data_IF_973607514367
#
_entry.id   IF_973607514367
#
_cell.length_a   1.000
_cell.length_b   1.000
_cell.length_c   1.000
_cell.angle_alpha   90.00
_cell.angle_beta   90.00
_cell.angle_gamma   90.00
#
_symmetry.space_group_name_H-M   'P 1'
#
loop_
_entity.id
_entity.type
_entity.pdbx_description
1 polymer ?
#
# COMPACT_ATOMS: atom_id res chain seq x y z
N UNK A 1 -14.07 4.89 -12.90
CA UNK A 1 -15.08 6.32 -13.12
C UNK A 1 -14.07 7.48 -12.81
N UNK A 2 -15.02 8.38 -13.39
CA UNK A 2 -14.59 9.90 -12.69
C UNK A 2 -15.54 10.58 -13.28
N UNK A 3 -15.94 11.52 -12.06
CA UNK A 3 -17.15 12.33 -12.00
C UNK A 3 -16.56 13.92 -12.15
N UNK A 4 -17.23 14.56 -12.68
CA UNK A 4 -17.20 15.90 -12.70
C UNK A 4 -17.69 16.19 -11.27
N UNK A 5 -17.20 17.46 -10.98
CA UNK A 5 -17.86 17.43 -9.44
C UNK A 5 -18.78 19.09 -9.87
N UNK A 6 -18.63 19.47 -10.83
CA UNK A 6 -19.76 20.75 -11.05
C UNK A 6 -21.12 20.28 -11.52
N UNK A 7 -20.79 19.23 -12.24
CA UNK A 7 -22.14 18.73 -13.37
C UNK A 7 -22.75 17.56 -12.76
N UNK A 8 -21.76 16.73 -11.80
CA UNK A 8 -22.35 15.82 -11.45
C UNK A 8 -21.99 14.18 -12.51
N UNK A 9 -22.06 14.88 -13.87
CA UNK A 9 -21.88 13.67 -14.62
C UNK A 9 -20.66 12.56 -14.48
N UNK A 10 -20.70 11.47 -14.37
CA UNK A 10 -19.87 10.58 -14.55
C UNK A 10 -19.63 9.84 -16.07
N UNK A 11 -18.04 9.51 -16.03
CA UNK A 11 -17.73 8.40 -17.61
C UNK A 11 -17.34 7.35 -16.86
N UNK A 12 -17.39 6.40 -17.33
CA UNK A 12 -16.55 5.13 -17.19
C UNK A 12 -16.14 4.71 -18.13
N UNK A 13 -15.02 4.22 -17.08
CA UNK A 13 -13.81 3.63 -18.29
C UNK A 13 -13.31 1.94 -17.82
N UNK A 14 -13.78 1.12 -18.39
CA UNK A 14 -13.72 -0.42 -18.42
C UNK A 14 -12.29 -0.75 -18.22
N UNK A 15 -12.08 -1.17 -16.81
CA UNK A 15 -10.40 -2.07 -16.76
C UNK A 15 -10.54 -3.00 -18.02
N UNK A 16 -9.31 -3.33 -18.49
CA UNK A 16 -8.92 -4.44 -19.12
C UNK A 16 -9.09 -5.90 -18.11
N UNK A 17 -10.24 -7.09 -18.93
CA UNK A 17 -9.96 -8.28 -17.99
C UNK A 17 -8.47 -9.29 -18.22
N UNK A 18 -8.05 -9.43 -16.82
CA UNK A 18 -7.07 -10.54 -17.31
C UNK A 18 -7.03 -11.37 -18.13
N UNK A 19 -6.07 -12.20 -19.26
CA UNK A 19 -6.01 -13.12 -19.78
C UNK A 19 -6.52 -14.36 -19.21
N UNK A 20 -7.51 -15.01 -19.58
CA UNK A 20 -8.37 -16.17 -18.87
C UNK A 20 -9.78 -15.95 -18.05
N UNK A 21 -10.28 -14.28 -18.19
CA UNK A 21 -11.13 -13.95 -17.45
C UNK A 21 -11.43 -14.00 -16.07
N UNK A 22 -10.43 -13.77 -15.90
CA UNK A 22 -10.05 -13.50 -14.25
C UNK A 22 -10.52 -11.80 -13.68
N UNK A 23 -11.86 -11.55 -13.03
CA UNK A 23 -12.17 -10.29 -12.50
C UNK A 23 -10.71 -9.83 -11.69
N UNK A 24 -10.40 -8.23 -12.30
CA UNK A 24 -9.22 -7.52 -11.95
C UNK A 24 -9.37 -6.93 -10.88
N UNK A 25 -10.30 -6.77 -10.04
CA UNK A 25 -10.51 -6.27 -8.36
C UNK A 25 -9.75 -4.90 -8.31
N UNK A 26 -10.00 -3.74 -9.42
CA UNK A 26 -9.32 -2.22 -8.38
C UNK A 26 -9.59 -1.69 -7.50
N UNK A 27 -8.68 -1.71 -6.92
CA UNK A 27 -8.31 -1.51 -5.49
C UNK A 27 -7.79 -0.30 -4.93
N UNK A 28 -6.04 0.27 -5.12
CA UNK A 28 -5.65 1.27 -4.15
C UNK A 28 -5.36 2.17 -5.28
N UNK A 29 -5.59 3.24 -5.55
CA UNK A 29 -5.64 4.22 -7.08
C UNK A 29 -5.24 5.37 -6.37
N UNK A 30 -3.71 5.75 -7.48
CA UNK A 30 -3.83 7.06 -7.01
C UNK A 30 -3.31 8.01 -8.62
N UNK A 31 -3.61 9.19 -7.93
CA UNK A 31 -2.81 10.05 -9.02
C UNK A 31 -1.58 10.29 -9.17
N UNK A 32 -0.74 9.75 -10.32
CA UNK A 32 0.69 10.04 -10.73
C UNK A 32 1.05 11.52 -10.80
N UNK A 33 2.49 11.33 -10.87
CA UNK A 33 2.84 13.40 -11.60
C UNK A 33 2.56 13.87 -12.88
N UNK A 34 2.66 12.34 -13.45
CA UNK A 34 2.56 12.50 -15.06
C UNK A 34 0.86 12.82 -15.30
N UNK A 35 -0.04 12.41 -14.29
CA UNK A 35 -1.28 13.09 -14.46
C UNK A 35 -2.02 11.70 -14.59
N UNK A 36 -1.14 10.09 -14.53
CA UNK A 36 -1.82 9.13 -15.22
C UNK A 36 -2.72 8.89 -13.66
N UNK A 37 -3.40 7.54 -14.08
CA UNK A 37 -4.27 7.12 -13.18
C UNK A 37 -3.84 5.82 -12.74
N UNK A 38 -3.03 5.35 -11.67
CA UNK A 38 -2.52 4.15 -11.40
C UNK A 38 -3.26 3.35 -10.12
N UNK A 39 -3.38 2.13 -10.38
CA UNK A 39 -4.24 1.70 -9.51
C UNK A 39 -3.83 0.44 -9.63
N UNK A 40 -4.27 -0.84 -8.35
CA UNK A 40 -3.74 -2.29 -7.66
C UNK A 40 -4.79 -2.87 -8.03
N UNK A 41 -4.43 -4.10 -8.91
CA UNK A 41 -5.55 -5.31 -9.40
C UNK A 41 -5.72 -6.34 -8.34
N UNK A 42 -6.26 -6.42 -7.08
CA UNK A 42 -5.63 -7.41 -5.96
C UNK A 42 -6.34 -9.29 -6.41
N UNK A 43 -7.10 -9.10 -7.44
CA UNK A 43 -7.82 -10.34 -7.70
C UNK A 43 -7.46 -10.53 -8.79
N UNK A 44 -6.68 -9.88 -10.13
CA UNK A 44 -5.78 -10.09 -10.97
C UNK A 44 -4.41 -10.46 -10.68
N UNK A 45 -3.54 -10.18 -9.37
CA UNK A 45 -1.88 -9.82 -9.33
C UNK A 45 -1.79 -8.72 -10.19
N UNK A 46 -2.39 -7.54 -10.84
CA UNK A 46 -1.34 -6.72 -10.84
C UNK A 46 -1.89 -5.13 -11.02
N UNK A 47 -0.82 -4.73 -11.62
CA UNK A 47 -0.56 -3.35 -11.60
C UNK A 47 -0.98 -2.66 -12.79
N UNK A 48 -1.76 -1.35 -12.68
CA UNK A 48 -2.37 -1.26 -14.17
C UNK A 48 -2.01 0.65 -14.19
N UNK A 49 -2.05 1.40 -15.33
CA UNK A 49 -2.25 2.45 -14.66
C UNK A 49 -3.52 2.77 -16.12
N UNK A 50 -3.66 3.80 -16.57
CA UNK A 50 -4.90 4.45 -17.27
C UNK A 50 -4.30 6.03 -17.59
N UNK A 51 -4.56 6.24 -18.79
CA UNK A 51 -3.61 7.65 -19.58
C UNK A 51 -5.26 8.47 -19.48
N UNK A 52 -5.66 9.63 -19.23
CA UNK A 52 -7.16 9.84 -18.99
C UNK A 52 -7.13 11.12 -20.53
N UNK A 53 -5.78 10.68 -20.66
CA UNK A 53 -5.96 11.87 -22.48
C UNK A 53 -6.29 10.95 -23.49
N UNK A 54 -5.42 9.60 -23.56
CA UNK A 54 -5.57 8.80 -24.55
C UNK A 54 -6.91 7.84 -24.69
N UNK A 55 -6.93 8.07 -23.11
CA UNK A 55 -8.32 6.85 -22.81
C UNK A 55 -7.44 5.31 -22.77
N UNK A 56 -6.57 5.12 -22.75
CA UNK A 56 -5.92 3.62 -22.75
C UNK A 56 -5.18 3.26 -21.35
N UNK A 57 -6.16 2.10 -21.34
CA UNK A 57 -4.78 1.19 -20.40
C UNK A 57 -3.84 0.35 -20.97
N UNK A 58 -2.58 0.60 -19.30
CA UNK A 58 -1.49 -0.46 -19.30
C UNK A 58 -1.74 -1.34 -18.07
N UNK A 59 -1.70 -2.84 -18.58
CA UNK A 59 -1.44 -3.17 -17.38
C UNK A 59 0.20 -4.00 -17.16
N UNK A 60 0.34 -3.95 -15.78
CA UNK A 60 2.14 -4.60 -16.03
C UNK A 60 1.55 -5.74 -15.07
N UNK A 61 1.82 -7.20 -15.26
CA UNK A 61 1.81 -8.21 -14.16
C UNK A 61 3.19 -8.43 -13.09
N UNK A 62 2.77 -8.50 -11.44
CA UNK A 62 3.60 -8.31 -10.53
C UNK A 62 4.13 -9.95 -10.58
N UNK A 63 3.38 -10.86 -9.98
CA UNK A 63 3.83 -12.20 -10.15
C UNK A 63 2.68 -13.12 -9.76
N UNK A 64 3.11 -14.40 -10.57
CA UNK A 64 1.69 -14.93 -10.09
C UNK A 64 1.74 -15.63 -9.01
N UNK A 65 0.17 -15.86 -8.72
CA UNK A 65 -0.42 -15.64 -6.77
C UNK A 65 -0.08 -14.81 -6.12
N UNK A 66 0.19 -13.48 -6.62
CA UNK A 66 0.60 -11.98 -5.65
C UNK A 66 -0.69 -11.61 -5.94
N UNK A 67 -0.97 -10.43 -4.61
CA UNK A 67 -1.80 -10.02 -4.26
C UNK A 67 -1.36 -8.32 -4.23
N UNK A 68 -0.80 -7.15 -5.41
CA UNK A 68 -0.95 -5.87 -5.11
C UNK A 68 -2.22 -5.30 -4.46
N UNK A 69 -1.59 -4.74 -3.64
CA UNK A 69 -3.11 -3.84 -2.38
C UNK A 69 -2.24 -2.43 -2.41
N UNK A 70 -1.57 -1.64 -1.87
CA UNK A 70 -1.13 -0.53 -1.34
C UNK A 70 -0.12 0.23 -2.60
N UNK A 71 -0.03 1.37 -3.05
CA UNK A 71 0.84 1.81 -4.41
C UNK A 71 0.65 3.31 -4.09
N UNK A 72 1.93 3.80 -4.04
CA UNK A 72 2.65 5.37 -4.11
C UNK A 72 3.70 5.39 -4.64
N UNK A 73 3.83 6.49 -5.72
CA UNK A 73 4.53 7.00 -6.09
C UNK A 73 6.15 7.86 -5.77
N UNK A 74 6.75 7.80 -5.22
CA UNK A 74 8.05 8.02 -4.04
C UNK A 74 8.77 9.35 -5.01
N UNK A 75 9.26 8.78 -6.59
CA UNK A 75 9.81 9.78 -7.18
C UNK A 75 9.18 9.74 -8.89
N UNK A 76 9.36 10.48 -9.49
CA UNK A 76 8.64 10.43 -11.09
C UNK A 76 8.99 8.91 -11.25
N UNK A 77 8.01 8.46 -11.89
CA UNK A 77 7.57 6.62 -12.40
C UNK A 77 8.41 5.68 -11.67
N UNK A 78 8.16 5.94 -10.23
CA UNK A 78 8.90 5.37 -9.48
C UNK A 78 8.29 4.88 -8.59
N UNK A 79 7.35 3.49 -8.46
CA UNK A 79 6.17 3.69 -7.78
C UNK A 79 6.63 2.19 -6.49
N UNK A 80 6.34 2.49 -5.67
CA UNK A 80 6.22 1.65 -4.56
C UNK A 80 4.94 0.67 -4.36
N UNK A 81 4.71 -0.72 -4.04
CA UNK A 81 3.04 -1.10 -3.66
C UNK A 81 3.80 -2.36 -2.66
N UNK A 82 2.82 -2.41 -2.08
CA UNK A 82 2.55 -3.64 -1.05
C UNK A 82 1.95 -5.52 -1.67
N UNK A 83 2.64 -6.17 -1.87
CA UNK A 83 1.94 -7.21 -2.01
C UNK A 83 1.31 -8.38 -0.72
N UNK A 84 0.58 -7.97 -0.49
CA UNK A 84 -0.39 -8.59 0.59
C UNK A 84 -0.08 -10.10 0.99
N UNK A 85 -0.20 -10.44 -0.30
CA UNK A 85 -0.08 -12.38 -0.27
C UNK A 85 0.93 -12.67 -1.53
N UNK A 86 2.05 -13.18 -0.96
CA UNK A 86 2.57 -13.92 0.53
C UNK A 86 3.01 -12.70 0.65
N UNK A 87 3.84 -11.64 0.77
CA UNK A 87 4.23 -10.47 1.86
C UNK A 87 5.52 -10.20 1.39
N UNK A 88 5.43 -8.89 0.30
CA UNK A 88 6.56 -8.56 -0.17
C UNK A 88 5.97 -6.80 -0.19
N UNK A 89 7.28 -6.07 -0.72
CA UNK A 89 7.68 -5.15 -0.45
C UNK A 89 7.87 -4.60 -2.09
N UNK A 90 7.16 -4.31 -3.18
CA UNK A 90 7.55 -4.20 -4.37
C UNK A 90 8.06 -2.76 -5.28
N UNK A 91 8.78 -2.84 -5.63
CA UNK A 91 9.33 -1.29 -6.82
C UNK A 91 9.44 -1.38 -8.12
N UNK A 92 8.12 -0.31 -8.34
CA UNK A 92 8.39 -1.03 -10.30
C UNK A 92 9.28 0.45 -10.79
N UNK A 93 9.82 0.95 -11.83
CA UNK A 93 9.99 1.91 -12.58
C UNK A 93 9.37 1.56 -14.11
N UNK A 94 8.53 2.52 -13.39
CA UNK A 94 7.26 2.30 -14.88
C UNK A 94 8.04 2.51 -16.11
N UNK A 95 9.27 3.51 -16.49
CA UNK A 95 9.92 3.85 -17.28
C UNK A 95 11.19 3.27 -17.85
N UNK A 96 11.85 2.19 -17.47
CA UNK A 96 12.70 0.88 -17.62
C UNK A 96 11.64 -0.30 -17.57
N UNK A 97 10.83 -0.70 -16.53
CA UNK A 97 9.86 -2.02 -16.68
C UNK A 97 10.87 -2.47 -15.58
N UNK A 98 11.48 -1.94 -15.49
CA UNK A 98 12.22 -2.68 -14.11
C UNK A 98 11.26 -2.90 -12.68
N UNK A 99 10.94 -4.24 -11.97
CA UNK A 99 10.43 -4.42 -11.23
C UNK A 99 11.36 -5.16 -10.06
N UNK A 100 11.21 -5.04 -8.43
CA UNK A 100 11.94 -5.76 -7.76
C UNK A 100 10.73 -6.24 -6.49
N UNK A 101 11.00 -7.12 -6.11
CA UNK A 101 10.24 -7.68 -4.51
C UNK A 101 11.08 -7.68 -3.71
N UNK A 102 10.64 -7.31 -2.83
CA UNK A 102 11.40 -7.33 -1.36
C UNK A 102 10.57 -8.28 -0.62
N UNK A 103 11.00 -9.68 0.35
CA UNK A 103 10.31 -10.45 1.10
C UNK A 103 10.22 -9.70 2.28
N UNK A 104 8.77 -9.47 2.90
CA UNK A 104 9.41 -8.99 4.32
C UNK A 104 9.23 -10.50 5.38
N UNK A 105 10.28 -10.18 6.21
CA UNK A 105 10.76 -11.43 6.66
C UNK A 105 9.83 -12.16 8.01
N UNK A 106 8.38 -11.52 8.23
CA UNK A 106 7.64 -12.24 8.88
C UNK A 106 6.74 -13.16 7.85
N UNK A 107 6.50 -14.49 8.25
CA UNK A 107 5.90 -15.12 7.34
C UNK A 107 4.26 -14.71 7.43
N UNK A 108 3.39 -14.38 6.19
CA UNK A 108 2.09 -14.37 6.43
C UNK A 108 1.92 -13.11 6.67
N UNK A 109 3.21 -11.86 6.26
CA UNK A 109 3.04 -10.42 7.29
C UNK A 109 1.66 -9.95 6.99
N UNK A 110 1.38 -10.14 5.44
CA UNK A 110 0.07 -10.04 4.96
C UNK A 110 0.32 -8.17 4.63
N UNK A 111 1.01 -7.54 4.40
CA UNK A 111 1.43 -5.89 4.59
C UNK A 111 0.14 -5.39 3.27
N UNK A 112 -0.35 -3.93 3.99
CA UNK A 112 -1.37 -3.98 2.92
C UNK A 112 -1.04 -2.22 2.52
N UNK A 113 -0.72 -1.53 3.49
CA UNK A 113 -0.80 0.05 3.26
C UNK A 113 0.07 -0.10 4.25
N UNK A 114 1.30 1.32 3.13
CA UNK A 114 2.43 2.18 3.66
C UNK A 114 2.34 3.21 3.71
N UNK A 115 3.15 4.36 4.42
CA UNK A 115 3.76 5.30 4.17
C UNK A 115 5.55 5.38 4.34
N UNK A 116 5.68 6.42 3.46
CA UNK A 116 7.19 7.36 3.59
C UNK A 116 7.44 8.06 4.88
N UNK A 117 8.48 7.92 5.57
CA UNK A 117 8.68 8.93 6.28
C UNK A 117 9.80 10.28 5.33
N UNK A 118 10.12 11.07 6.32
CA UNK A 118 10.82 12.24 5.72
C UNK A 118 12.63 11.69 5.53
N UNK A 119 12.82 10.61 5.58
CA UNK A 119 14.03 9.76 5.15
C UNK A 119 14.08 9.03 3.98
N UNK A 120 12.77 8.87 3.70
CA UNK A 120 12.48 8.24 2.74
C UNK A 120 12.51 6.23 2.67
N UNK A 121 12.27 6.34 4.35
CA UNK A 121 11.81 4.83 4.43
C UNK A 121 10.81 4.39 4.71
N UNK A 122 10.09 3.09 4.19
CA UNK A 122 8.85 3.21 3.90
C UNK A 122 7.92 2.29 5.56
N UNK A 123 7.54 2.50 6.03
CA UNK A 123 6.72 2.10 7.08
C UNK A 123 5.52 1.44 6.58
N UNK A 124 4.94 0.15 7.26
CA UNK A 124 4.14 -0.61 6.87
C UNK A 124 3.64 -1.44 8.14
N UNK A 125 1.99 -1.62 8.12
CA UNK A 125 1.50 -2.80 8.90
C UNK A 125 1.71 -3.88 8.48
N UNK A 126 2.05 -4.96 9.24
CA UNK A 126 1.80 -6.66 9.02
C UNK A 126 0.86 -7.17 9.94
N UNK A 127 0.07 -6.94 9.32
CA UNK A 127 -1.15 -7.32 9.51
C UNK A 127 -1.69 -9.26 10.29
N UNK A 128 -0.95 -9.72 9.52
CA UNK A 128 -0.99 -11.15 9.72
C UNK A 128 0.29 -11.45 10.95
N UNK A 129 1.04 -10.13 11.21
CA UNK A 129 2.20 -10.98 12.21
C UNK A 129 2.05 -9.92 13.70
N UNK A 130 1.29 -9.06 13.98
CA UNK A 130 0.82 -8.16 14.64
C UNK A 130 2.44 -7.24 15.11
N UNK A 131 3.07 -6.58 13.84
CA UNK A 131 4.28 -5.39 14.11
C UNK A 131 3.73 -4.61 13.31
N UNK A 132 4.61 -3.75 13.33
CA UNK A 132 5.20 -2.45 12.88
C UNK A 132 6.34 -2.70 11.57
N UNK A 133 6.62 -2.63 10.33
CA UNK A 133 7.56 -2.99 9.76
C UNK A 133 8.10 -1.62 9.40
N UNK A 134 9.29 -1.41 8.77
CA UNK A 134 10.19 -0.56 8.18
C UNK A 134 10.76 -0.60 7.16
N UNK A 135 11.17 -0.50 5.91
CA UNK A 135 11.95 -1.10 4.94
C UNK A 135 12.44 0.08 4.91
N UNK A 136 14.05 -0.01 4.63
CA UNK A 136 15.07 0.78 3.83
C UNK A 136 15.33 0.55 2.81
N UNK A 137 14.50 1.41 1.47
CA UNK A 137 15.00 1.47 0.40
C UNK A 137 16.06 1.45 -0.66
N UNK A 138 17.76 1.96 0.27
CA UNK A 138 18.65 2.00 0.30
C UNK A 138 19.76 1.29 0.66
N UNK A 139 19.78 0.90 1.68
CA UNK A 139 20.27 -0.67 2.22
C UNK A 139 19.33 -2.37 2.09
N UNK A 140 18.31 -1.60 1.40
CA UNK A 140 17.22 -2.95 1.26
C UNK A 140 17.06 -4.02 2.55
N UNK A 141 17.33 -3.32 3.61
CA UNK A 141 16.83 -3.70 4.97
C UNK A 141 15.36 -3.44 5.74
N UNK A 142 15.26 -4.90 6.40
CA UNK A 142 13.73 -4.57 7.14
C UNK A 142 13.81 -5.01 8.53
N UNK A 143 13.80 -3.73 9.44
CA UNK A 143 13.31 -3.42 10.64
C UNK A 143 11.73 -3.82 11.28
N UNK A 144 11.66 -4.45 12.02
CA UNK A 144 9.95 -4.61 13.05
C UNK A 144 10.30 -4.50 14.44
N UNK A 145 8.90 -3.92 14.47
CA UNK A 145 8.79 -3.33 15.83
C UNK A 145 7.29 -4.35 16.67
N UNK A 146 7.60 -5.43 17.24
CA UNK A 146 5.93 -6.44 17.52
C UNK A 146 5.23 -5.20 18.72
N UNK A 147 4.19 -5.40 18.09
CA UNK A 147 2.74 -4.98 18.90
C UNK A 147 2.66 -5.65 20.68
N UNK A 148 2.89 -5.01 21.35
CA UNK A 148 2.67 -5.72 22.73
C UNK A 148 1.24 -6.00 22.77
N UNK A 149 0.37 -6.61 21.75
CA UNK A 149 -0.76 -6.82 21.74
C UNK A 149 -1.43 -7.69 20.60
N UNK A 150 -2.01 -8.06 20.35
CA UNK A 150 -2.98 -8.90 18.92
C UNK A 150 -3.47 -7.53 18.25
N UNK A 151 -3.32 -7.10 17.26
CA UNK A 151 -3.59 -6.04 16.67
C UNK A 151 -4.17 -5.82 15.61
N UNK A 152 -3.80 -6.64 14.44
CA UNK A 152 -3.94 -6.93 13.31
C UNK A 152 -3.50 -5.75 12.46
N UNK A 153 -2.49 -4.79 12.64
CA UNK A 153 -2.01 -3.66 11.91
C UNK A 153 -2.53 -3.40 10.74
N UNK A 154 -3.60 -2.69 10.22
CA UNK A 154 -3.94 -2.26 9.10
C UNK A 154 -3.29 -1.33 8.45
N UNK A 155 -4.18 0.27 8.91
CA UNK A 155 -3.59 1.29 8.54
C UNK A 155 -2.30 2.27 9.23
N UNK A 156 -1.59 2.57 8.37
CA UNK A 156 -0.36 3.71 8.77
C UNK A 156 -0.52 4.52 8.25
N UNK A 157 0.11 5.93 8.91
CA UNK A 157 0.25 7.29 8.76
C UNK A 157 1.29 7.53 9.61
N UNK A 158 2.00 8.77 9.23
CA UNK A 158 3.33 9.09 9.53
C UNK A 158 3.17 11.35 9.88
N UNK A 159 3.10 10.75 11.12
CA UNK A 159 2.56 12.67 11.55
C UNK A 159 3.79 13.45 10.66
N UNK A 160 4.04 14.76 11.41
CA UNK A 160 4.65 15.86 11.29
C UNK A 160 5.72 15.58 12.36
N UNK A 161 5.80 15.35 13.75
CA UNK A 161 6.36 14.82 14.26
C UNK A 161 7.79 13.57 14.28
N UNK A 162 6.95 13.14 13.26
CA UNK A 162 7.54 11.60 12.89
C UNK A 162 7.15 10.17 13.93
N UNK A 163 6.60 10.53 13.75
CA UNK A 163 5.40 9.34 14.89
C UNK A 163 5.22 8.89 13.78
N UNK A 164 5.01 6.85 14.33
CA UNK A 164 3.97 6.19 13.21
C UNK A 164 2.64 6.03 13.81
N UNK A 165 1.44 5.83 13.66
CA UNK A 165 0.58 5.88 13.73
C UNK A 165 -0.34 4.95 13.01
N UNK A 166 -0.68 3.78 13.79
CA UNK A 166 -1.41 2.26 13.65
C UNK A 166 -2.56 2.41 13.79
N UNK A 167 -3.63 1.75 12.77
CA UNK A 167 -5.23 1.80 13.27
C UNK A 167 -4.74 0.28 13.17
N UNK A 168 -5.43 -0.25 14.25
CA UNK A 168 -5.14 -1.78 15.12
C UNK A 168 -6.70 -1.98 14.80
N UNK A 169 -7.44 -3.28 13.48
CA UNK A 169 -8.19 -3.34 13.42
C UNK A 169 -9.10 -4.04 14.25
N UNK A 170 -8.48 -5.27 15.02
CA UNK A 170 -9.06 -6.11 15.91
C UNK A 170 -9.09 -5.47 16.82
N UNK A 171 -8.39 -4.62 17.23
CA UNK A 171 -8.36 -4.40 18.86
C UNK A 171 -9.07 -2.98 18.80
N UNK A 172 -9.96 -2.21 18.05
CA UNK A 172 -10.25 -0.84 18.24
C UNK A 172 -9.60 0.15 18.99
N UNK A 173 -7.87 0.17 18.45
CA UNK A 173 -7.13 1.12 19.13
C UNK A 173 -6.65 1.82 17.74
N UNK A 174 -6.20 3.05 17.99
CA UNK A 174 -4.80 3.76 17.48
C UNK A 174 -3.41 3.20 18.22
N UNK A 175 -2.34 2.87 17.68
CA UNK A 175 -1.01 2.67 18.54
C UNK A 175 -0.32 4.16 17.94
N UNK A 176 0.81 5.20 18.35
CA UNK A 176 1.73 6.00 18.45
C UNK A 176 3.07 5.19 18.86
N UNK A 177 3.77 5.17 17.62
CA UNK A 177 5.30 4.76 17.59
C UNK A 177 5.95 5.75 17.44
N UNK A 178 7.20 5.87 18.76
CA UNK A 178 7.84 6.62 18.48
C UNK A 178 9.24 6.07 18.03
N UNK A 179 9.73 5.84 16.73
CA UNK A 179 11.00 5.41 16.15
C UNK A 179 12.20 5.42 16.98
N UNK A 180 12.50 6.69 17.05
CA UNK A 180 13.53 7.09 17.96
C UNK A 180 13.98 6.36 19.51
N UNK A 181 12.76 6.31 20.15
CA UNK A 181 13.12 5.61 21.23
C UNK A 181 12.61 4.11 21.65
N UNK A 182 11.40 4.08 20.14
CA UNK A 182 10.93 2.29 20.22
C UNK A 182 9.42 2.25 21.56
N UNK A 183 9.24 3.90 21.98
CA UNK A 183 8.14 3.68 22.87
C UNK A 183 6.63 3.98 21.94
N UNK A 184 5.64 2.75 22.85
CA UNK A 184 4.37 2.41 21.78
C UNK A 184 3.62 3.06 23.09
N UNK A 185 2.47 3.77 22.58
CA UNK A 185 1.56 4.15 23.21
C UNK A 185 0.31 4.03 22.57
N UNK A 186 -1.13 3.24 23.04
CA UNK A 186 -2.60 2.71 22.57
C UNK A 186 -3.21 3.84 23.05
N UNK A 187 -3.94 4.57 22.17
CA UNK A 187 -5.42 4.92 22.45
C UNK A 187 -6.55 4.38 21.88
N UNK A 188 -7.32 3.55 23.08
CA UNK A 188 -8.53 2.94 22.37
C UNK A 188 -9.50 3.66 22.00
N UNK A 189 -10.18 3.18 21.01
CA UNK A 189 -11.70 3.96 20.26
C UNK A 189 -12.61 3.99 21.29
N UNK A 190 -13.19 5.13 21.52
CA UNK A 190 -14.85 4.93 21.62
C UNK A 190 -15.33 3.67 21.23
N UNK A 191 -15.57 2.18 22.25
CA UNK A 191 -16.77 1.37 21.37
C UNK A 191 -18.15 1.68 20.73
N UNK A 192 -18.70 1.38 19.89
CA UNK A 192 -19.91 1.58 19.81
C UNK A 192 -20.76 0.07 20.48
N UNK A 193 -21.16 0.56 21.71
CA UNK A 193 -21.41 -0.85 22.53
C UNK A 193 -21.17 -0.40 23.75
N UNK A 194 -20.24 0.21 24.45
CA UNK A 194 -19.78 -0.35 25.77
C UNK A 194 -21.02 0.13 27.00
#
# INVERSE_FOLDING_TARGET
>A
GRINPVTGKMDEFKAPDRPGGKFPGPHTIIVARSGKIWFTQIMSGTISNFDPETKEFRVIEVEEGTTPYGILEKEDDVFWFAVSRPGKIGMLNARTGEMQLYPVPTPNSVSQRFRFDTTGRLWFGEYGGDKIGMFDPDTKQFTQYKLPFRSTPYSIHIDRQGFVWVGCFERDSLVRFDPRTGQMVEYPLPGVGA
#
